data_IF_126292686209
#
_entry.id   IF_126292686209
#
_cell.length_a   1.000
_cell.length_b   1.000
_cell.length_c   1.000
_cell.angle_alpha   90.00
_cell.angle_beta   90.00
_cell.angle_gamma   90.00
#
_symmetry.space_group_name_H-M   'P 1'
#
loop_
_entity.id
_entity.type
_entity.pdbx_description
1 polymer ?
#
# COMPACT_ATOMS: atom_id res chain seq x y z
N UNK A 1 29.98 26.86 -48.70
CA UNK A 1 28.82 26.58 -47.86
C UNK A 1 28.92 25.08 -48.10
N UNK A 2 29.83 24.39 -48.15
CA UNK A 2 30.51 23.59 -47.15
C UNK A 2 29.38 22.89 -46.17
N UNK A 3 28.89 21.27 -46.65
CA UNK A 3 28.87 20.40 -46.07
C UNK A 3 28.93 20.38 -44.67
N UNK A 4 30.41 20.99 -43.93
CA UNK A 4 30.42 21.18 -42.70
C UNK A 4 29.17 22.56 -42.05
N UNK A 5 28.73 23.00 -42.87
CA UNK A 5 27.05 23.62 -42.43
C UNK A 5 25.97 23.12 -41.90
N UNK A 6 26.18 21.46 -42.39
CA UNK A 6 24.31 20.73 -42.50
C UNK A 6 25.01 19.78 -41.48
N UNK A 7 26.46 19.92 -40.49
CA UNK A 7 26.52 19.07 -39.63
C UNK A 7 26.40 19.92 -38.33
N UNK A 8 26.63 21.12 -38.60
CA UNK A 8 26.51 21.89 -37.51
C UNK A 8 24.79 22.04 -37.02
N UNK A 9 23.72 21.99 -38.04
CA UNK A 9 22.71 22.52 -38.25
C UNK A 9 22.00 20.88 -37.46
N UNK A 10 22.44 19.48 -37.51
CA UNK A 10 21.83 18.40 -37.19
C UNK A 10 22.43 18.05 -35.65
N UNK A 11 23.77 18.91 -35.21
CA UNK A 11 24.28 18.94 -33.44
C UNK A 11 23.24 19.77 -32.80
N UNK A 12 22.72 21.01 -33.58
CA UNK A 12 21.45 22.06 -32.00
C UNK A 12 20.19 21.21 -32.22
N UNK A 13 19.98 20.03 -32.86
CA UNK A 13 18.25 19.19 -32.87
C UNK A 13 18.34 18.49 -31.91
N UNK A 14 19.70 17.80 -31.45
CA UNK A 14 19.83 16.81 -30.40
C UNK A 14 19.83 17.37 -28.98
N UNK A 15 19.74 18.89 -28.38
CA UNK A 15 19.93 19.50 -27.55
C UNK A 15 18.60 19.41 -26.79
N UNK A 16 17.60 19.47 -27.48
CA UNK A 16 16.01 19.52 -27.43
C UNK A 16 15.17 18.50 -26.60
N UNK A 17 15.38 17.14 -26.88
CA UNK A 17 14.92 16.38 -26.47
C UNK A 17 15.46 15.92 -24.79
N UNK A 18 16.56 16.73 -24.45
CA UNK A 18 16.73 16.10 -23.17
C UNK A 18 16.20 17.10 -22.04
N UNK A 19 15.56 18.26 -22.28
CA UNK A 19 14.68 18.78 -21.21
C UNK A 19 12.85 18.74 -21.01
N UNK A 20 12.45 17.95 -21.63
CA UNK A 20 11.31 16.98 -21.31
C UNK A 20 11.05 16.02 -20.65
N UNK A 21 12.38 15.46 -19.83
CA UNK A 21 11.98 14.86 -18.06
C UNK A 21 12.51 15.50 -17.55
N UNK A 22 11.76 16.15 -17.85
CA UNK A 22 11.23 17.31 -15.92
C UNK A 22 10.20 17.01 -15.25
N UNK A 23 11.20 16.01 -14.20
CA UNK A 23 10.67 15.93 -12.69
C UNK A 23 9.59 15.23 -12.85
N UNK A 24 9.49 13.93 -12.90
CA UNK A 24 8.32 13.14 -12.31
C UNK A 24 8.69 13.43 -11.23
N UNK A 25 7.46 14.24 -10.67
CA UNK A 25 6.79 14.29 -9.37
C UNK A 25 6.91 13.32 -8.45
N UNK A 26 8.06 13.03 -7.75
CA UNK A 26 7.90 11.62 -6.45
C UNK A 26 6.31 12.98 -5.91
N UNK A 27 5.20 12.32 -6.63
CA UNK A 27 4.09 13.30 -5.96
C UNK A 27 3.76 12.44 -4.66
N UNK A 28 4.78 12.56 -3.67
CA UNK A 28 3.95 12.02 -2.66
C UNK A 28 2.23 12.46 -2.58
N UNK A 29 2.04 11.30 -2.79
CA UNK A 29 0.47 10.74 -2.50
C UNK A 29 0.08 11.17 -0.86
N UNK A 30 0.28 12.07 -0.32
CA UNK A 30 -0.64 11.90 0.94
C UNK A 30 -1.70 11.93 1.09
N UNK A 31 -1.60 10.34 1.20
CA UNK A 31 -3.64 9.80 1.37
C UNK A 31 -3.82 10.71 3.16
N UNK A 32 -4.45 11.18 2.68
CA UNK A 32 -5.64 11.97 4.34
C UNK A 32 -5.00 10.57 5.08
N UNK A 33 -5.21 10.23 6.42
CA UNK A 33 -5.11 9.44 7.35
C UNK A 33 -6.55 8.77 7.62
N UNK A 34 -7.64 9.90 7.03
CA UNK A 34 -8.70 9.45 7.13
C UNK A 34 -9.45 8.57 6.21
N UNK A 35 -8.52 8.35 4.67
CA UNK A 35 -8.75 7.86 3.97
C UNK A 35 -8.50 6.43 4.31
N UNK A 36 -8.29 5.72 5.55
CA UNK A 36 -8.49 4.34 5.34
C UNK A 36 -8.82 3.67 6.33
N UNK A 37 -9.52 5.25 7.47
CA UNK A 37 -10.38 4.87 8.48
C UNK A 37 -11.49 3.73 8.05
N UNK A 38 -11.70 2.85 9.23
CA UNK A 38 -13.22 2.06 9.28
C UNK A 38 -12.74 0.42 9.41
N UNK A 39 -13.41 -0.68 8.64
CA UNK A 39 -13.60 -1.58 8.98
C UNK A 39 -13.25 -2.35 7.48
N UNK A 40 -11.70 -3.32 7.77
CA UNK A 40 -11.65 -3.55 6.51
C UNK A 40 -11.82 -5.51 6.92
N UNK A 41 -12.82 -5.93 6.25
CA UNK A 41 -13.15 -7.89 6.25
C UNK A 41 -12.55 -8.02 5.21
N UNK A 42 -11.80 -9.20 5.18
CA UNK A 42 -10.90 -10.15 4.65
C UNK A 42 -11.15 -11.64 4.98
N UNK A 43 -10.79 -12.23 3.80
CA UNK A 43 -10.36 -13.76 4.04
C UNK A 43 -8.86 -14.21 3.55
N UNK A 44 -8.56 -15.11 4.55
CA UNK A 44 -7.44 -15.48 5.29
C UNK A 44 -7.25 -17.48 5.03
N UNK A 45 -6.90 -17.74 4.24
CA UNK A 45 -6.52 -18.91 3.64
C UNK A 45 -5.50 -19.49 4.15
N UNK A 46 -5.46 -20.45 5.15
CA UNK A 46 -4.28 -21.19 5.84
C UNK A 46 -4.84 -22.78 5.66
N UNK A 47 -3.94 -23.57 5.74
CA UNK A 47 -3.67 -25.19 5.75
C UNK A 47 -5.34 -25.18 5.20
N UNK A 48 -5.53 -25.10 4.15
CA UNK A 48 -7.12 -25.32 3.14
C UNK A 48 -8.15 -24.76 3.79
N UNK A 49 -8.09 -23.98 4.99
CA UNK A 49 -9.79 -23.48 5.74
C UNK A 49 -9.47 -22.15 5.14
N UNK A 50 -10.75 -21.40 5.09
CA UNK A 50 -10.99 -20.00 5.13
C UNK A 50 -11.56 -19.41 6.18
N UNK A 51 -10.62 -18.59 6.55
CA UNK A 51 -10.97 -17.78 7.92
C UNK A 51 -11.18 -16.30 7.69
N UNK A 52 -12.48 -15.88 8.39
CA UNK A 52 -12.52 -14.67 8.39
C UNK A 52 -12.08 -14.06 8.95
N UNK A 53 -11.26 -11.97 8.65
CA UNK A 53 -10.12 -11.42 9.34
C UNK A 53 -10.89 -10.23 9.04
N UNK A 54 -11.14 -9.39 10.37
CA UNK A 54 -11.71 -8.15 10.47
C UNK A 54 -10.94 -6.86 11.08
N UNK A 55 -10.16 -6.24 10.43
CA UNK A 55 -9.56 -4.88 10.96
C UNK A 55 -10.43 -3.90 11.30
N UNK A 56 -10.25 -3.39 12.12
CA UNK A 56 -10.58 -1.67 12.93
C UNK A 56 -9.82 -0.96 12.70
N UNK A 57 -10.12 -0.09 11.36
CA UNK A 57 -8.67 0.65 12.02
C UNK A 57 -9.56 2.27 12.34
N UNK A 58 -8.58 3.16 13.47
CA UNK A 58 -8.60 4.11 14.04
C UNK A 58 -7.99 5.37 13.52
N UNK A 59 -8.28 6.07 12.95
CA UNK A 59 -7.11 7.50 13.23
C UNK A 59 -7.55 8.69 14.49
N UNK A 60 -6.62 8.73 14.84
CA UNK A 60 -6.15 9.64 15.79
C UNK A 60 -6.12 10.90 14.95
N UNK A 61 -6.58 12.01 16.57
CA UNK A 61 -6.64 13.24 16.20
C UNK A 61 -5.08 13.99 16.29
N UNK A 62 -4.29 13.27 16.06
CA UNK A 62 -2.38 13.48 16.12
C UNK A 62 -1.93 12.94 15.03
N UNK A 63 -2.91 12.23 13.92
CA UNK A 63 -2.20 11.71 12.64
C UNK A 63 -2.07 10.28 12.41
N UNK A 64 -1.52 9.80 13.94
CA UNK A 64 -1.76 8.33 14.19
C UNK A 64 -2.96 7.63 13.87
N UNK A 65 -2.04 6.42 13.29
CA UNK A 65 -3.32 5.12 13.17
C UNK A 65 -3.32 4.38 14.30
N UNK A 66 -3.95 3.52 14.78
CA UNK A 66 -4.55 2.16 15.61
C UNK A 66 -5.38 1.63 14.54
N UNK A 67 -4.94 0.30 14.90
CA UNK A 67 -5.84 -0.84 14.93
C UNK A 67 -5.72 -2.22 15.22
N UNK A 68 -7.33 -3.03 15.38
CA UNK A 68 -7.32 -4.33 16.23
C UNK A 68 -7.72 -5.26 14.88
N UNK A 69 -7.40 -6.64 15.11
CA UNK A 69 -7.67 -7.91 14.45
C UNK A 69 -8.81 -8.10 15.42
N UNK A 70 -10.03 -8.54 14.54
CA UNK A 70 -10.47 -9.93 14.92
C UNK A 70 -10.61 -10.89 14.04
N UNK A 71 -10.77 -12.45 14.61
CA UNK A 71 -10.96 -13.67 13.80
C UNK A 71 -12.12 -14.62 14.85
N UNK A 72 -13.59 -13.99 13.84
CA UNK A 72 -14.52 -14.87 14.47
C UNK A 72 -14.83 -16.16 14.22
N UNK A 73 -14.01 -16.91 13.32
CA UNK A 73 -14.25 -18.26 12.82
C UNK A 73 -13.14 -18.99 14.27
N UNK A 74 -12.06 -18.47 14.38
CA UNK A 74 -11.18 -18.46 15.18
C UNK A 74 -11.57 -17.83 17.14
N UNK A 75 -12.56 -17.53 17.29
CA UNK A 75 -12.99 -16.57 18.33
C UNK A 75 -11.75 -15.86 19.40
N UNK A 76 -11.06 -15.16 18.22
CA UNK A 76 -10.19 -13.89 18.81
C UNK A 76 -10.68 -12.90 18.59
N UNK A 77 -10.71 -11.87 18.87
CA UNK A 77 -10.86 -10.38 19.32
C UNK A 77 -10.21 -9.74 19.86
N UNK A 78 -10.05 -7.80 19.58
CA UNK A 78 -8.67 -7.05 19.40
C UNK A 78 -7.40 -7.33 20.03
N UNK A 79 -7.17 -7.60 19.21
CA UNK A 79 -5.92 -8.71 19.15
C UNK A 79 -5.36 -7.21 18.48
N UNK A 80 -3.81 -6.16 18.90
CA UNK A 80 -3.37 -5.53 18.35
C UNK A 80 -2.30 -5.40 17.96
N UNK A 81 -2.39 -4.36 16.63
CA UNK A 81 -2.06 -4.51 15.14
C UNK A 81 -0.58 -3.66 15.74
N UNK A 82 0.50 -4.21 15.50
CA UNK A 82 1.81 -3.46 15.79
C UNK A 82 2.13 -2.56 14.68
N UNK A 83 2.17 -2.68 13.47
CA UNK A 83 2.32 -1.84 12.45
C UNK A 83 1.06 -1.75 11.24
N UNK A 84 1.04 -0.71 10.67
CA UNK A 84 0.15 -0.29 9.54
C UNK A 84 0.83 0.81 8.93
N UNK A 85 0.77 0.02 7.80
CA UNK A 85 1.56 1.12 6.11
C UNK A 85 0.45 0.77 5.02
N UNK A 86 0.08 2.28 4.73
CA UNK A 86 -0.54 2.19 3.32
C UNK A 86 -0.13 2.95 2.11
N UNK A 87 0.45 2.07 1.39
CA UNK A 87 1.12 2.92 0.40
C UNK A 87 0.77 2.12 -0.79
N UNK A 88 0.82 2.90 -2.12
CA UNK A 88 0.23 2.23 -3.72
C UNK A 88 -0.89 1.83 -3.40
N UNK A 89 -2.02 2.30 -2.50
CA UNK A 89 -3.60 1.90 -2.45
C UNK A 89 -3.05 -0.04 -1.96
N UNK A 90 -2.09 -0.41 -1.45
CA UNK A 90 -1.97 -1.53 -0.73
C UNK A 90 -1.70 -0.91 1.27
N UNK A 91 -2.71 -1.59 1.72
CA UNK A 91 -2.44 -1.91 3.45
C UNK A 91 -2.04 -2.98 3.64
N UNK A 92 -0.61 -2.80 4.19
CA UNK A 92 -0.16 -3.84 5.19
C UNK A 92 -0.31 -3.60 6.54
N UNK A 93 -0.49 -4.85 7.41
CA UNK A 93 -0.54 -4.39 8.51
C UNK A 93 -0.02 -5.89 9.76
N UNK A 94 0.82 -5.63 10.01
CA UNK A 94 1.39 -6.98 11.18
C UNK A 94 1.34 -6.77 12.77
N UNK A 95 0.93 -7.61 13.06
CA UNK A 95 0.97 -8.41 14.57
C UNK A 95 2.36 -9.00 14.60
N UNK A 96 3.69 -8.62 14.77
CA UNK A 96 4.71 -9.05 15.15
C UNK A 96 4.56 -10.18 16.32
N UNK A 97 4.13 -9.65 17.51
CA UNK A 97 3.79 -10.72 18.56
C UNK A 97 3.40 -11.84 18.26
N UNK A 98 2.52 -12.38 17.19
CA UNK A 98 2.20 -13.35 16.66
C UNK A 98 2.87 -13.97 15.41
N UNK A 99 3.54 -13.20 14.87
CA UNK A 99 4.58 -13.48 13.82
C UNK A 99 3.50 -13.28 12.24
N UNK A 100 2.35 -12.52 12.41
CA UNK A 100 1.70 -12.15 11.25
C UNK A 100 1.36 -10.93 10.63
N UNK A 101 1.41 -10.59 9.20
CA UNK A 101 2.02 -10.13 8.41
C UNK A 101 0.43 -9.90 7.34
N UNK A 102 0.06 -9.19 7.19
CA UNK A 102 -1.59 -8.91 6.58
C UNK A 102 -1.14 -8.26 4.83
N UNK A 103 -1.34 -8.57 3.68
CA UNK A 103 -1.11 -7.30 2.99
C UNK A 103 -2.56 -7.56 2.24
N UNK A 104 -2.79 -6.23 1.96
CA UNK A 104 -4.56 -6.29 1.34
C UNK A 104 -4.68 -4.84 0.06
N UNK A 105 -4.64 -5.17 -0.99
CA UNK A 105 -5.62 -3.90 -1.62
C UNK A 105 -6.55 -3.45 -1.47
N UNK A 106 -7.08 -2.13 -1.44
CA UNK A 106 -8.16 -1.19 -1.11
C UNK A 106 -8.90 -1.43 -2.56
N UNK A 107 -10.14 -2.11 -2.21
CA UNK A 107 -11.52 -1.77 -2.92
C UNK A 107 -12.31 -0.61 -3.42
N UNK A 108 -12.65 0.08 -4.13
CA UNK A 108 -13.43 0.80 -4.27
C UNK A 108 -14.54 1.19 -2.84
N UNK A 109 -14.51 0.76 -2.00
CA UNK A 109 -15.21 0.79 -0.63
C UNK A 109 -14.73 0.59 0.47
N UNK A 110 -12.86 0.63 0.43
CA UNK A 110 -12.34 0.15 1.34
C UNK A 110 -12.50 -1.89 2.21
N UNK A 111 -13.46 -2.17 1.20
CA UNK A 111 -13.40 -4.16 1.23
C UNK A 111 -11.80 -4.59 0.76
N UNK A 112 -11.31 -5.37 1.10
CA UNK A 112 -10.22 -5.87 0.77
C UNK A 112 -10.80 -6.58 -0.31
N UNK A 113 -9.74 -6.73 -1.56
CA UNK A 113 -10.16 -7.25 -2.57
C UNK A 113 -9.58 -9.25 -2.86
N UNK A 114 -8.40 -9.23 -1.98
CA UNK A 114 -8.00 -10.29 -1.48
C UNK A 114 -6.28 -9.79 -0.63
N UNK A 115 -5.96 -10.94 0.36
CA UNK A 115 -4.99 -10.63 1.09
C UNK A 115 -3.93 -11.62 1.50
N UNK A 116 -2.65 -11.53 1.17
CA UNK A 116 -2.17 -13.13 1.57
C UNK A 116 -1.49 -12.62 3.47
N UNK A 117 -1.77 -13.78 3.91
CA UNK A 117 -1.39 -13.48 5.45
C UNK A 117 0.07 -14.39 5.79
N UNK A 118 0.95 -13.95 5.83
CA UNK A 118 2.19 -15.01 6.50
C UNK A 118 2.60 -14.88 8.08
N UNK A 119 2.18 -15.85 8.69
CA UNK A 119 2.46 -16.63 9.90
C UNK A 119 3.80 -17.23 10.33
N UNK A 120 4.18 -16.42 10.59
CA UNK A 120 5.98 -17.49 11.39
C UNK A 120 5.12 -18.39 11.77
N UNK A 121 5.75 -19.86 11.10
CA UNK A 121 5.71 -21.47 11.20
C UNK A 121 4.33 -22.03 9.90
N UNK A 122 4.43 -21.45 9.33
CA UNK A 122 3.62 -22.28 7.75
C UNK A 122 4.37 -20.95 6.51
#
# INVERSE_FOLDING_TARGET
MDRVLFFILIGFMLIIIGSIFCTALAQEQIFSVSAIEGIWEGKLKVSGTELRIIFKILGNPDGTLTATLDSPDQGATGIPVEEIIFKDNTLHLEIKSAGIIYEGKAGENFSVVEGELKQSGQ
#
